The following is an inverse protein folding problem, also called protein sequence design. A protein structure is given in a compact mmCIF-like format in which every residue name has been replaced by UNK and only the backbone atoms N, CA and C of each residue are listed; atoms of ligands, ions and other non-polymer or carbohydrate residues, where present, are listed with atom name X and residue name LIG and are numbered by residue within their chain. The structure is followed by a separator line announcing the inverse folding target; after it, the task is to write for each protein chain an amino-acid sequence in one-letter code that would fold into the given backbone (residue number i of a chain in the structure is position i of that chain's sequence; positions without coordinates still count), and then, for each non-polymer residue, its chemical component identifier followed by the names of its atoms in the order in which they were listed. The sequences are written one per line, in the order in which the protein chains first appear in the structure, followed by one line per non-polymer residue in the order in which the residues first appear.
data_IF_924257904554
#
_entry.id   IF_924257904554
#
_cell.length_a   1.000
_cell.length_b   1.000
_cell.length_c   1.000
_cell.angle_alpha   90.00
_cell.angle_beta   90.00
_cell.angle_gamma   90.00
#
_symmetry.space_group_name_H-M   'P 1'
#
loop_
_entity.id
_entity.type
_entity.pdbx_description
1 polymer ?
#
# COMPACT_ATOMS: atom_id res chain seq x y z
N UNK A 1 8.94 20.04 -2.06
CA UNK A 1 8.96 18.77 -2.53
C UNK A 1 10.14 17.69 -1.97
N UNK A 2 9.98 17.20 -0.99
CA UNK A 2 11.19 16.19 -0.49
C UNK A 2 11.66 15.12 -1.10
N UNK A 3 13.25 15.31 -1.57
CA UNK A 3 13.81 14.57 -2.36
C UNK A 3 14.04 12.82 -1.47
N UNK A 4 12.67 12.20 -1.40
CA UNK A 4 13.01 11.06 -0.32
C UNK A 4 13.45 10.02 -1.24
N UNK A 5 14.72 9.28 -0.70
CA UNK A 5 15.47 8.21 -1.54
C UNK A 5 14.75 7.25 -0.92
N UNK A 6 13.88 6.82 -1.77
CA UNK A 6 12.86 5.33 -1.66
C UNK A 6 13.43 4.51 -2.68
N UNK A 7 13.76 3.20 -2.08
CA UNK A 7 14.67 2.18 -2.04
C UNK A 7 13.52 1.09 -2.54
N UNK A 8 13.91 0.36 -3.51
CA UNK A 8 13.23 -1.35 -4.12
C UNK A 8 12.74 -1.83 -2.93
N UNK A 9 12.90 -1.93 -1.84
CA UNK A 9 12.38 -2.64 -0.47
C UNK A 9 11.28 -1.39 0.23
N UNK A 10 11.28 -0.71 0.33
CA UNK A 10 10.45 0.33 0.49
C UNK A 10 9.46 0.13 -0.28
N UNK A 11 9.59 0.44 -1.62
CA UNK A 11 8.48 -0.29 -2.50
C UNK A 11 7.40 -1.21 -2.34
N UNK A 12 8.63 -2.04 -1.78
CA UNK A 12 7.73 -3.64 -2.24
C UNK A 12 6.94 -3.66 -0.76
N UNK A 13 7.19 -3.04 0.42
CA UNK A 13 6.86 -2.49 1.95
C UNK A 13 5.41 -2.30 1.73
N UNK A 14 5.49 -0.63 0.81
CA UNK A 14 4.55 -0.30 0.61
C UNK A 14 3.44 -0.52 -0.09
N UNK A 15 3.60 -1.32 -1.13
CA UNK A 15 2.56 -2.01 -1.96
C UNK A 15 2.22 -3.36 -0.92
N UNK A 16 3.17 -3.89 0.18
CA UNK A 16 2.45 -5.04 1.39
C UNK A 16 1.49 -4.58 1.94
N UNK A 17 1.89 -2.85 2.63
CA UNK A 17 0.91 -2.65 3.65
C UNK A 17 -0.48 -2.35 2.47
N UNK A 18 -0.48 -1.88 1.66
CA UNK A 18 -1.77 -1.47 0.57
C UNK A 18 -2.29 -2.64 0.74
N UNK A 19 -1.95 -3.67 0.48
CA UNK A 19 -3.05 -5.08 0.15
C UNK A 19 -3.08 -5.34 1.43
N UNK A 20 -1.94 -5.00 2.26
CA UNK A 20 -2.58 -5.96 3.58
C UNK A 20 -2.25 -5.12 4.72
N UNK A 21 -3.14 -3.98 5.15
CA UNK A 21 -3.09 -2.92 6.51
C UNK A 21 -2.60 -3.64 7.80
N UNK A 22 -3.64 -4.76 7.96
CA UNK A 22 -2.97 -5.31 9.15
C UNK A 22 -1.87 -6.48 9.28
N UNK A 23 -0.62 -6.63 8.22
CA UNK A 23 0.24 -7.39 8.17
C UNK A 23 1.23 -6.90 9.70
N UNK A 24 1.59 -8.04 10.23
CA UNK A 24 2.60 -8.22 11.26
C UNK A 24 4.23 -8.00 10.57
N UNK A 25 5.01 -7.15 11.13
CA UNK A 25 6.34 -6.74 10.97
C UNK A 25 7.00 -7.86 10.69
N UNK A 26 6.69 -9.02 10.89
CA UNK A 26 7.06 -10.47 11.01
C UNK A 26 7.05 -10.80 9.58
N UNK A 27 5.58 -11.48 8.93
CA UNK A 27 4.74 -11.34 7.83
C UNK A 27 5.51 -10.74 6.72
N UNK A 28 5.90 -9.24 6.81
CA UNK A 28 5.93 -8.44 6.29
C UNK A 28 7.53 -8.99 5.76
N UNK A 29 8.62 -9.49 7.05
CA UNK A 29 9.47 -9.64 6.59
C UNK A 29 9.88 -10.96 6.08
N UNK A 30 8.99 -11.99 5.93
CA UNK A 30 8.81 -12.88 5.39
C UNK A 30 9.01 -12.95 3.43
N UNK A 31 7.70 -11.75 3.53
CA UNK A 31 7.47 -11.64 1.78
C UNK A 31 8.83 -10.69 1.34
N UNK A 32 9.39 -9.95 1.84
CA UNK A 32 10.07 -8.65 1.50
C UNK A 32 11.83 -9.77 1.44
N UNK A 33 11.96 -10.41 1.96
CA UNK A 33 13.17 -11.19 2.97
C UNK A 33 14.05 -10.07 3.56
N UNK A 34 13.94 -9.30 4.55
CA UNK A 34 14.12 -8.28 5.85
C UNK A 34 13.98 -8.85 7.01
N UNK A 35 14.97 -8.60 7.75
CA UNK A 35 13.81 -8.69 9.12
C UNK A 35 13.59 -7.70 9.74
N UNK A 36 12.66 -8.13 10.46
CA UNK A 36 11.45 -7.47 11.23
C UNK A 36 11.91 -6.53 11.92
N UNK A 37 12.94 -5.71 12.20
CA UNK A 37 13.41 -4.69 12.70
C UNK A 37 14.23 -3.78 12.04
N UNK A 38 14.68 -4.62 10.40
CA UNK A 38 14.46 -3.10 9.71
C UNK A 38 13.43 -2.68 8.57
N UNK A 39 12.18 -3.57 8.90
CA UNK A 39 11.36 -3.22 8.71
C UNK A 39 10.61 -2.05 9.32
N UNK A 40 10.42 -2.51 10.81
CA UNK A 40 10.44 -1.53 11.91
C UNK A 40 11.00 0.18 11.48
N UNK A 41 12.17 0.04 11.60
CA UNK A 41 12.89 1.35 11.03
C UNK A 41 12.83 2.11 9.59
N UNK A 42 12.16 1.21 8.75
CA UNK A 42 12.05 1.78 7.58
C UNK A 42 10.15 2.07 7.87
N UNK A 43 9.13 1.63 7.94
CA UNK A 43 8.58 2.16 8.23
C UNK A 43 8.27 3.36 9.00
N UNK A 44 8.61 3.96 10.20
CA UNK A 44 8.91 4.85 11.09
C UNK A 44 9.64 5.85 10.15
N UNK A 45 10.52 5.57 9.52
CA UNK A 45 10.78 6.73 8.68
C UNK A 45 10.15 7.27 7.43
N UNK A 46 9.30 6.28 6.90
CA UNK A 46 8.53 7.22 5.92
C UNK A 46 7.01 7.39 6.41
N UNK A 47 7.07 6.83 7.50
CA UNK A 47 5.90 7.75 8.74
C UNK A 47 6.42 9.40 9.05
N UNK A 48 7.40 9.20 9.73
CA UNK A 48 8.29 11.00 9.75
C UNK A 48 8.31 11.88 8.39
N UNK A 49 8.41 10.87 7.42
CA UNK A 49 8.74 11.22 6.17
C UNK A 49 7.77 12.34 5.22
N UNK A 50 6.20 12.08 6.12
CA UNK A 50 5.05 11.78 5.44
C UNK A 50 4.88 10.86 4.38
N UNK A 51 5.65 9.87 4.06
CA UNK A 51 5.09 8.97 2.46
C UNK A 51 3.81 8.19 3.33
N UNK A 52 3.78 7.77 4.01
CA UNK A 52 2.96 7.13 4.76
C UNK A 52 1.76 8.06 5.51
N UNK A 53 0.60 8.68 5.03
CA UNK A 53 -0.50 9.65 5.40
C UNK A 53 -1.32 8.81 6.38
N UNK A 54 -1.19 7.46 6.77
CA UNK A 54 -2.15 7.31 7.68
C UNK A 54 -2.55 5.89 7.46
N UNK A 55 -3.13 4.98 8.32
CA UNK A 55 -3.63 3.98 8.29
C UNK A 55 -5.32 3.80 8.23
N UNK A 56 -5.86 3.21 7.22
CA UNK A 56 -7.26 3.80 7.05
C UNK A 56 -8.16 2.17 6.92
N UNK A 57 -8.60 1.88 8.45
CA UNK A 57 -10.47 0.80 7.77
C UNK A 57 -11.15 0.83 6.68
N UNK A 58 -11.14 0.04 5.64
CA UNK A 58 -12.29 0.31 4.98
C UNK A 58 -13.43 -1.02 5.80
N UNK A 59 -14.77 -0.20 6.03
CA UNK A 59 -16.01 -0.75 6.37
C UNK A 59 -16.44 -0.58 5.33
N UNK A 60 -17.88 -1.95 5.04
CA UNK A 60 -18.79 -1.73 4.74
C UNK A 60 -19.86 -1.05 4.92
N UNK A 61 -20.12 -0.01 3.87
CA UNK A 61 -21.56 1.07 4.65
C UNK A 61 -23.15 0.33 4.49
N UNK A 62 -23.19 -1.08 4.13
CA UNK A 62 -23.91 -2.01 4.74
C UNK A 62 -24.08 -2.43 5.85
N UNK A 63 -22.86 -2.84 6.43
CA UNK A 63 -22.67 -3.35 7.58
C UNK A 63 -22.60 -2.04 8.96
N UNK A 64 -22.47 -0.73 8.63
CA UNK A 64 -22.23 0.09 9.30
C UNK A 64 -23.54 0.69 9.53
N UNK A 65 -24.51 0.25 9.13
CA UNK A 65 -26.12 0.97 8.88
C UNK A 65 -26.11 2.74 8.55
N UNK A 66 -24.79 2.76 7.77
CA UNK A 66 -24.82 4.31 6.61
C UNK A 66 -25.75 4.04 5.75
N UNK A 67 -26.54 3.55 5.22
CA UNK A 67 -27.11 3.52 3.97
C UNK A 67 -28.14 4.82 3.81
N UNK A 68 -28.09 5.69 4.75
CA UNK A 68 -29.26 6.95 4.53
C UNK A 68 -28.60 7.94 5.01
N UNK A 69 -27.41 8.12 4.79
CA UNK A 69 -27.00 9.55 4.80
C UNK A 69 -26.77 10.42 3.39
N UNK A 70 -27.46 11.71 3.47
CA UNK A 70 -26.91 12.10 1.88
C UNK A 70 -26.23 13.31 2.26
N UNK A 71 -24.81 12.81 2.39
CA UNK A 71 -23.50 13.09 1.77
C UNK A 71 -22.60 13.42 0.49
N UNK A 72 -23.19 13.88 -0.13
CA UNK A 72 -22.35 13.76 -1.46
C UNK A 72 -21.36 15.12 -1.19
N UNK A 73 -20.33 14.83 -1.81
CA UNK A 73 -19.92 14.47 -3.18
C UNK A 73 -18.49 13.45 -3.25
N UNK A 74 -18.44 12.78 -4.29
CA UNK A 74 -17.31 12.41 -5.09
C UNK A 74 -15.99 13.31 -4.87
N UNK A 75 -14.92 13.57 -3.82
CA UNK A 75 -13.58 13.52 -3.66
C UNK A 75 -12.55 13.03 -2.95
N UNK A 76 -11.78 12.12 -3.76
CA UNK A 76 -10.66 12.03 -3.40
C UNK A 76 -9.96 10.50 -2.24
N UNK A 77 -10.58 10.32 -1.31
CA UNK A 77 -10.14 9.17 -0.08
C UNK A 77 -10.19 8.11 -0.35
N UNK A 78 -10.29 7.63 -2.14
CA UNK A 78 -9.71 6.55 -2.65
C UNK A 78 -8.26 6.65 -2.43
N UNK A 79 -7.20 6.53 -2.26
CA UNK A 79 -5.76 6.24 -2.40
C UNK A 79 -5.20 4.92 -2.83
N UNK A 80 -6.07 4.11 -2.61
CA UNK A 80 -5.93 3.09 -2.68
C UNK A 80 -6.71 1.67 -4.08
N UNK A 81 -7.91 2.42 -4.34
CA UNK A 81 -8.62 1.79 -5.29
C UNK A 81 -7.78 1.17 -6.62
N UNK A 82 -7.16 0.63 -6.16
CA UNK A 82 -5.51 -0.30 -6.95
C UNK A 82 -6.98 -1.17 -7.85
N UNK A 83 -7.25 -1.00 -8.66
CA UNK A 83 -8.01 -2.41 -9.75
C UNK A 83 -7.30 -3.39 -9.56
N UNK A 84 -8.44 -4.47 -9.32
CA UNK A 84 -7.48 -5.65 -9.11
C UNK A 84 -6.38 -5.83 -10.41
N UNK A 85 -5.28 -6.58 -10.41
CA UNK A 85 -4.13 -6.85 -11.08
C UNK A 85 -4.77 -7.69 -12.74
N UNK A 86 -5.76 -7.10 -12.95
CA UNK A 86 -5.98 -7.66 -14.44
C UNK A 86 -4.67 -7.48 -15.19
N UNK A 87 -3.80 -9.21 -15.31
CA UNK A 87 -2.72 -9.57 -15.90
C UNK A 87 -2.48 -8.49 -16.83
N UNK A 88 -1.27 -7.51 -16.40
CA UNK A 88 -0.16 -7.51 -17.02
C UNK A 88 0.76 -8.32 -17.30
N UNK A 89 -0.03 -9.30 -18.43
CA UNK A 89 0.88 -10.75 -19.71
C UNK A 89 -0.06 -9.95 -20.85
N UNK A 90 0.65 -8.89 -21.53
CA UNK A 90 0.95 -8.50 -22.82
C UNK A 90 2.44 -8.16 -23.29
N UNK A 91 3.09 -9.40 -24.30
CA UNK A 91 3.87 -8.90 -25.18
C UNK A 91 5.08 -8.08 -25.13
N UNK A 92 6.37 -8.09 -24.70
CA UNK A 92 7.24 -8.73 -26.04
C UNK A 92 8.72 -8.02 -25.66
N UNK A 93 10.13 -8.25 -26.50
CA UNK A 93 9.93 -9.00 -27.77
C UNK A 93 11.22 -9.56 -27.92
N UNK A 94 11.97 -10.34 -29.20
CA UNK A 94 13.24 -10.79 -29.15
C UNK A 94 14.10 -10.13 -28.45
N UNK A 95 15.30 -10.47 -27.78
CA UNK A 95 16.55 -10.85 -28.59
C UNK A 95 17.46 -11.35 -27.26
N UNK A 96 18.07 -12.97 -27.60
CA UNK A 96 19.39 -13.20 -27.24
C UNK A 96 19.74 -13.99 -27.97
N UNK A 97 21.41 -13.93 -28.22
CA UNK A 97 21.65 -14.62 -29.16
C UNK A 97 21.63 -16.09 -29.83
#
# INVERSE_FOLDING_TARGET
MSKITIDRYDLALLDALQRKGNATNATLGEQIRLSASQISRRIQRLEEDGVIAGYVAMLAPSAVGLWGSPLSPRSSWNVTARPPAKRLNKLSPRCRK
#
